data_IF_053348859537
#
_entry.id   IF_053348859537
#
_cell.length_a   1.000
_cell.length_b   1.000
_cell.length_c   1.000
_cell.angle_alpha   90.00
_cell.angle_beta   90.00
_cell.angle_gamma   90.00
#
_symmetry.space_group_name_H-M   'P 1'
#
loop_
_entity.id
_entity.type
_entity.pdbx_description
1 polymer ?
#
# COMPACT_ATOMS: atom_id res chain seq x y z
N UNK A 1 52.02 -47.76 25.53
CA UNK A 1 52.04 -47.71 26.83
C UNK A 1 52.66 -45.92 26.29
N UNK A 2 51.92 -45.10 27.23
CA UNK A 2 52.55 -44.63 28.72
C UNK A 2 53.79 -44.87 28.96
N UNK A 3 54.59 -43.22 29.60
CA UNK A 3 53.37 -42.46 30.64
C UNK A 3 53.67 -40.50 29.80
N UNK A 4 53.26 -39.46 29.75
CA UNK A 4 52.15 -39.51 31.40
C UNK A 4 52.72 -38.48 32.60
N UNK A 5 52.64 -36.93 33.01
CA UNK A 5 52.77 -36.23 33.90
C UNK A 5 51.58 -35.14 33.55
N UNK A 6 50.52 -35.19 34.66
CA UNK A 6 50.03 -34.92 35.48
C UNK A 6 50.32 -33.27 36.57
N UNK A 7 49.60 -32.51 36.80
CA UNK A 7 48.14 -32.56 37.38
C UNK A 7 47.61 -31.38 37.49
N UNK A 8 46.11 -31.37 38.08
CA UNK A 8 45.30 -31.61 38.31
C UNK A 8 43.42 -31.57 38.64
N UNK A 9 42.75 -31.32 39.56
CA UNK A 9 41.23 -30.90 39.49
C UNK A 9 40.52 -29.81 40.27
N UNK A 10 39.48 -29.30 40.61
CA UNK A 10 38.59 -30.21 40.31
C UNK A 10 37.36 -29.60 39.64
N UNK A 11 36.07 -30.32 40.46
CA UNK A 11 34.74 -29.81 39.55
C UNK A 11 33.41 -28.61 39.86
N UNK A 12 33.11 -28.51 38.96
CA UNK A 12 31.19 -28.03 39.17
C UNK A 12 30.55 -27.99 38.39
N UNK A 13 29.26 -27.67 38.63
CA UNK A 13 28.01 -27.77 37.93
C UNK A 13 27.68 -27.25 37.03
N UNK A 14 27.06 -27.38 35.94
CA UNK A 14 26.32 -26.35 34.58
C UNK A 14 25.45 -25.66 34.70
N UNK A 15 25.70 -24.43 34.71
CA UNK A 15 24.79 -23.21 34.36
C UNK A 15 24.28 -23.07 32.99
N UNK A 16 23.15 -22.86 32.97
CA UNK A 16 22.95 -23.25 31.09
C UNK A 16 22.52 -21.96 30.94
N UNK A 17 23.15 -21.02 29.98
CA UNK A 17 22.34 -19.44 29.01
C UNK A 17 23.04 -19.75 27.73
N UNK A 18 22.02 -19.70 27.00
CA UNK A 18 22.11 -19.56 25.49
C UNK A 18 22.35 -18.43 25.27
N UNK A 19 23.39 -17.67 24.74
CA UNK A 19 23.77 -16.37 24.09
C UNK A 19 24.10 -16.45 22.61
N UNK A 20 23.29 -16.16 21.87
CA UNK A 20 23.00 -15.76 20.90
C UNK A 20 23.13 -14.01 20.36
N UNK A 21 23.61 -13.74 19.63
CA UNK A 21 24.00 -12.15 19.51
C UNK A 21 22.12 -11.95 18.34
N UNK A 22 21.02 -11.49 18.57
CA UNK A 22 19.85 -11.15 17.74
C UNK A 22 19.89 -9.90 17.42
N UNK A 23 19.79 -9.62 16.34
CA UNK A 23 20.15 -8.45 16.10
C UNK A 23 18.79 -7.89 15.41
N UNK A 24 17.52 -8.13 16.20
CA UNK A 24 16.20 -7.89 16.19
C UNK A 24 16.13 -6.39 14.92
N UNK A 25 15.33 -6.50 13.99
CA UNK A 25 14.80 -5.52 13.31
C UNK A 25 14.48 -4.53 14.03
N UNK A 26 14.57 -2.91 14.60
CA UNK A 26 13.80 -2.17 15.15
C UNK A 26 13.21 -1.05 14.04
N UNK A 27 11.58 -1.80 13.80
CA UNK A 27 11.39 -1.14 12.63
C UNK A 27 9.66 -1.31 12.39
N UNK A 28 8.97 -1.93 13.36
CA UNK A 28 7.50 -2.13 13.85
C UNK A 28 6.73 -1.28 15.16
N UNK A 29 5.65 -0.63 14.22
CA UNK A 29 4.86 0.36 15.25
C UNK A 29 4.40 -0.06 16.24
N UNK A 30 4.74 -0.64 17.25
CA UNK A 30 3.34 -1.05 18.46
C UNK A 30 1.83 0.12 18.22
N UNK A 31 0.40 -0.32 18.28
CA UNK A 31 -0.22 -0.17 18.03
C UNK A 31 -0.90 0.03 19.48
N UNK A 32 -0.45 0.11 20.86
CA UNK A 32 -1.06 0.07 22.06
C UNK A 32 -2.32 0.92 21.93
N UNK A 33 -3.24 0.01 22.64
CA UNK A 33 -4.26 -0.07 22.79
C UNK A 33 -4.55 1.24 24.06
N UNK A 34 -4.44 2.27 24.06
CA UNK A 34 -4.75 2.93 25.17
C UNK A 34 -6.29 2.51 25.71
N UNK A 35 -6.18 2.91 27.42
CA UNK A 35 -7.56 2.66 27.93
C UNK A 35 -8.92 3.51 27.95
N UNK A 36 -9.78 2.87 27.49
CA UNK A 36 -11.01 3.85 27.67
C UNK A 36 -11.34 4.63 29.21
N UNK A 37 -11.46 5.49 29.66
CA UNK A 37 -11.82 6.15 31.02
C UNK A 37 -13.33 5.63 31.17
N UNK A 38 -13.90 5.23 31.99
CA UNK A 38 -15.19 5.26 32.50
C UNK A 38 -15.54 5.94 32.39
N UNK A 39 -17.52 5.76 32.13
CA UNK A 39 -18.26 6.67 31.96
C UNK A 39 -19.42 6.57 32.87
N UNK A 40 -19.24 7.07 34.23
CA UNK A 40 -20.50 6.35 35.33
C UNK A 40 -20.10 7.81 36.72
N UNK A 41 -19.77 8.65 36.21
CA UNK A 41 -19.76 9.80 36.83
C UNK A 41 -20.76 11.18 36.72
N UNK A 42 -22.08 11.05 37.18
CA UNK A 42 -22.61 12.46 37.43
C UNK A 42 -24.15 12.26 38.24
N UNK A 43 -23.68 12.85 39.34
CA UNK A 43 -24.46 13.99 40.10
C UNK A 43 -23.79 15.06 41.10
N UNK A 44 -24.52 15.61 41.61
CA UNK A 44 -25.56 16.53 40.67
C UNK A 44 -25.54 18.51 41.76
N UNK A 45 -26.54 18.40 41.65
CA UNK A 45 -26.99 20.08 42.13
C UNK A 45 -25.98 21.41 41.92
N UNK A 46 -24.81 21.50 42.46
CA UNK A 46 -23.86 22.49 42.87
C UNK A 46 -23.71 23.88 41.89
N UNK A 47 -23.24 23.27 40.51
CA UNK A 47 -23.18 24.23 39.57
C UNK A 47 -24.07 24.73 38.99
N UNK A 48 -25.35 23.86 39.28
CA UNK A 48 -26.78 24.14 38.29
C UNK A 48 -27.25 25.85 39.24
N UNK A 49 -27.02 25.66 40.51
CA UNK A 49 -27.59 26.96 41.16
C UNK A 49 -27.16 28.38 41.00
N UNK A 50 -25.65 28.34 40.60
CA UNK A 50 -25.26 29.68 40.31
C UNK A 50 -24.94 29.86 38.82
N UNK A 51 -25.45 29.24 37.42
CA UNK A 51 -26.14 29.31 36.77
C UNK A 51 -27.56 30.07 36.21
N UNK A 52 -28.34 29.65 37.67
CA UNK A 52 -29.78 30.05 37.64
C UNK A 52 -29.71 31.58 38.01
N UNK A 53 -28.83 31.47 39.32
CA UNK A 53 -28.36 32.90 39.64
C UNK A 53 -28.01 34.44 38.56
N UNK A 54 -26.67 33.79 38.05
CA UNK A 54 -26.52 34.70 37.18
C UNK A 54 -27.57 34.89 35.51
N UNK A 55 -28.44 34.15 35.39
CA UNK A 55 -29.21 34.16 34.62
C UNK A 55 -30.82 35.63 34.64
N UNK A 56 -30.44 35.85 36.20
CA UNK A 56 -31.61 37.31 36.34
C UNK A 56 -30.74 38.49 36.33
N UNK A 57 -29.62 38.22 35.86
CA UNK A 57 -28.97 39.57 35.73
C UNK A 57 -28.73 40.12 34.53
N UNK A 58 -29.18 39.71 33.12
CA UNK A 58 -29.20 40.21 31.69
C UNK A 58 -29.64 41.25 31.64
N UNK A 59 -28.69 41.92 31.06
CA UNK A 59 -29.02 43.43 30.56
C UNK A 59 -29.48 42.99 29.35
N UNK A 60 -30.67 44.11 28.36
CA UNK A 60 -31.22 43.89 27.72
C UNK A 60 -30.65 43.27 25.87
N UNK A 61 -31.56 43.18 25.32
CA UNK A 61 -31.02 41.98 24.27
C UNK A 61 -30.38 42.66 22.60
N UNK A 62 -29.09 43.40 23.21
CA UNK A 62 -28.42 44.12 22.12
C UNK A 62 -27.46 42.96 21.58
N UNK A 63 -27.57 41.87 22.28
CA UNK A 63 -25.98 40.94 21.99
C UNK A 63 -26.46 39.68 21.35
N UNK A 64 -27.08 39.34 20.59
CA UNK A 64 -27.66 37.60 19.76
C UNK A 64 -26.13 37.38 19.66
N UNK A 65 -25.82 36.23 19.75
CA UNK A 65 -24.81 35.59 19.38
C UNK A 65 -24.80 35.52 17.54
N UNK A 66 -24.45 35.84 16.86
CA UNK A 66 -24.87 35.82 15.34
C UNK A 66 -25.06 34.44 15.01
N UNK A 67 -25.72 33.92 13.80
CA UNK A 67 -26.12 32.63 13.77
C UNK A 67 -25.72 31.99 12.54
N UNK A 68 -24.66 30.77 13.02
CA UNK A 68 -23.49 30.20 12.39
C UNK A 68 -24.79 29.51 11.44
N UNK A 69 -25.03 29.80 10.01
CA UNK A 69 -26.09 28.87 9.04
C UNK A 69 -24.77 28.45 8.18
N UNK A 70 -25.28 26.73 8.46
CA UNK A 70 -24.20 25.54 8.13
C UNK A 70 -24.88 25.33 6.58
N UNK A 71 -24.34 25.76 5.29
CA UNK A 71 -25.13 25.52 3.97
C UNK A 71 -23.90 24.64 3.89
N UNK A 72 -24.88 23.22 3.94
CA UNK A 72 -24.26 22.06 3.52
C UNK A 72 -23.55 21.76 2.02
N UNK A 73 -22.70 22.77 1.69
CA UNK A 73 -22.30 22.12 0.34
C UNK A 73 -21.32 20.70 0.07
N UNK A 74 -22.13 19.56 -0.33
CA UNK A 74 -21.66 18.61 -0.38
C UNK A 74 -20.70 18.64 -1.37
N UNK A 75 -19.37 19.28 -1.83
CA UNK A 75 -18.33 18.70 -2.60
C UNK A 75 -17.81 17.75 -2.59
N UNK A 76 -18.39 16.72 -3.52
CA UNK A 76 -18.13 15.61 -3.64
C UNK A 76 -16.31 15.80 -4.41
N UNK A 77 -15.42 15.99 -4.00
CA UNK A 77 -14.35 15.94 -4.28
C UNK A 77 -13.50 15.40 -5.51
N UNK A 78 -13.16 15.98 -6.62
CA UNK A 78 -13.00 14.75 -7.70
C UNK A 78 -12.04 14.24 -7.98
N UNK A 79 -10.95 14.13 -6.81
CA UNK A 79 -10.18 13.42 -5.86
C UNK A 79 -10.32 11.88 -5.90
N UNK A 80 -11.39 11.41 -5.09
CA UNK A 80 -11.26 10.00 -5.21
C UNK A 80 -12.25 9.43 -6.63
N UNK A 81 -13.02 10.45 -7.19
CA UNK A 81 -13.40 9.82 -8.62
C UNK A 81 -11.95 9.66 -9.57
N UNK A 82 -11.11 10.64 -9.10
CA UNK A 82 -9.93 9.97 -10.08
C UNK A 82 -8.96 9.21 -9.64
N UNK A 83 -8.39 9.16 -8.57
CA UNK A 83 -8.23 7.88 -7.59
C UNK A 83 -9.29 6.43 -8.05
N UNK A 84 -10.01 6.22 -8.71
CA UNK A 84 -11.08 5.42 -8.96
C UNK A 84 -10.55 4.88 -9.62
N UNK A 85 -10.69 5.58 -11.00
CA UNK A 85 -10.46 5.69 -12.30
C UNK A 85 -8.41 5.29 -12.39
N UNK A 86 -7.72 5.60 -11.83
CA UNK A 86 -6.54 5.49 -11.54
C UNK A 86 -5.92 4.02 -10.88
N UNK A 87 -7.36 3.56 -10.47
CA UNK A 87 -6.71 1.96 -9.85
C UNK A 87 -7.35 1.15 -11.18
N UNK A 88 -8.73 1.54 -11.53
CA UNK A 88 -9.11 1.14 -13.11
C UNK A 88 -8.30 0.78 -13.94
N UNK A 89 -7.19 1.75 -13.99
CA UNK A 89 -6.43 1.72 -15.00
C UNK A 89 -5.06 0.66 -14.50
N UNK A 90 -4.50 0.58 -13.39
CA UNK A 90 -3.63 -0.04 -12.85
C UNK A 90 -4.01 -1.29 -13.18
N UNK A 91 -5.36 -2.02 -13.10
CA UNK A 91 -5.74 -3.18 -12.98
C UNK A 91 -5.79 -3.36 -14.87
N UNK A 92 -5.87 -2.46 -15.71
CA UNK A 92 -5.63 -2.91 -17.20
C UNK A 92 -4.04 -3.42 -17.38
N UNK A 93 -3.56 -2.30 -16.89
CA UNK A 93 -2.17 -2.09 -17.06
C UNK A 93 -1.43 -3.59 -16.84
N UNK A 94 -1.72 -4.01 -15.46
CA UNK A 94 -1.65 -5.23 -14.74
C UNK A 94 -1.95 -6.29 -15.40
N UNK A 95 -2.97 -6.54 -16.23
CA UNK A 95 -3.83 -7.47 -17.10
C UNK A 95 -2.76 -7.52 -18.53
N UNK A 96 -2.55 -6.34 -18.91
CA UNK A 96 -1.58 -6.14 -20.29
C UNK A 96 -0.53 -6.72 -20.04
N UNK A 97 0.38 -6.72 -18.67
CA UNK A 97 1.67 -7.16 -18.95
C UNK A 97 1.66 -8.41 -18.22
N UNK A 98 0.82 -8.83 -17.66
CA UNK A 98 1.15 -10.12 -17.37
C UNK A 98 0.10 -11.06 -18.24
N UNK A 99 -0.28 -11.08 -19.70
CA UNK A 99 -0.81 -11.41 -21.04
C UNK A 99 0.41 -11.10 -21.71
N UNK A 100 1.15 -10.46 -21.83
CA UNK A 100 2.27 -10.10 -22.68
C UNK A 100 3.67 -11.09 -23.00
N UNK A 101 4.49 -11.53 -24.06
CA UNK A 101 4.98 -12.01 -24.15
C UNK A 101 6.53 -11.28 -23.82
N UNK A 102 6.77 -9.87 -23.88
CA UNK A 102 7.68 -9.07 -24.44
C UNK A 102 8.04 -8.65 -22.64
N UNK A 103 8.68 -9.09 -21.54
CA UNK A 103 8.86 -8.30 -20.56
C UNK A 103 10.37 -8.22 -20.98
N UNK A 104 10.98 -9.13 -21.84
CA UNK A 104 13.17 -9.61 -22.28
C UNK A 104 12.77 -9.83 -23.42
N UNK A 105 13.56 -8.79 -24.03
CA UNK A 105 14.02 -9.48 -25.55
C UNK A 105 15.59 -9.64 -25.85
N UNK A 106 16.09 -10.54 -26.77
CA UNK A 106 16.98 -10.39 -27.31
C UNK A 106 16.57 -10.82 -28.58
N UNK A 107 17.95 -10.96 -29.27
CA UNK A 107 18.02 -11.13 -31.02
C UNK A 107 17.01 -12.76 -31.10
N UNK A 108 16.39 -12.80 -32.04
CA UNK A 108 15.27 -13.55 -32.50
C UNK A 108 14.35 -14.62 -31.01
N UNK A 109 14.81 -14.03 -29.61
CA UNK A 109 14.25 -14.25 -28.37
C UNK A 109 13.69 -13.70 -27.99
N UNK A 110 12.24 -13.47 -27.39
CA UNK A 110 11.30 -12.62 -26.24
C UNK A 110 11.07 -14.06 -25.11
N UNK A 111 10.93 -13.72 -24.20
CA UNK A 111 10.28 -14.08 -22.58
C UNK A 111 9.23 -13.00 -21.88
N UNK A 112 7.77 -13.53 -21.78
CA UNK A 112 7.26 -13.12 -21.21
C UNK A 112 7.59 -14.03 -19.48
N UNK A 113 6.26 -13.18 -18.56
CA UNK A 113 6.42 -14.04 -17.46
C UNK A 113 6.14 -15.66 -17.37
N UNK A 114 5.21 -16.20 -17.89
CA UNK A 114 4.80 -17.03 -18.20
C UNK A 114 5.23 -18.24 -19.23
N UNK A 115 5.32 -17.83 -20.41
CA UNK A 115 5.54 -17.91 -21.85
C UNK A 115 6.96 -17.24 -22.54
N UNK A 116 7.71 -17.85 -23.25
CA UNK A 116 8.69 -17.29 -24.39
C UNK A 116 8.15 -17.58 -25.35
N UNK A 117 8.91 -17.26 -26.42
CA UNK A 117 8.72 -17.60 -27.84
C UNK A 117 10.39 -17.64 -28.99
N UNK A 118 10.45 -18.09 -29.96
CA UNK A 118 11.54 -18.42 -30.21
C UNK A 118 11.15 -17.88 -31.95
N UNK A 119 11.69 -16.87 -32.42
CA UNK A 119 11.51 -16.88 -34.00
C UNK A 119 11.97 -17.87 -34.68
N UNK A 120 11.71 -18.10 -36.17
CA UNK A 120 11.93 -18.92 -36.99
C UNK A 120 13.04 -18.91 -38.15
N UNK A 121 13.98 -17.68 -37.75
CA UNK A 121 15.27 -17.29 -38.15
C UNK A 121 16.16 -17.51 -37.72
N UNK A 122 16.35 -18.19 -35.98
CA UNK A 122 16.89 -18.10 -34.43
C UNK A 122 18.03 -18.86 -35.15
N UNK A 123 19.34 -18.21 -34.51
CA UNK A 123 20.52 -18.56 -35.71
C UNK A 123 21.06 -18.98 -33.58
N UNK A 124 21.64 -20.50 -33.60
CA UNK A 124 22.28 -21.25 -32.72
C UNK A 124 23.74 -20.31 -32.12
N UNK A 125 24.11 -20.07 -30.69
CA UNK A 125 23.32 -20.87 -29.58
C UNK A 125 22.12 -19.88 -29.25
N UNK A 126 21.25 -20.41 -28.83
CA UNK A 126 19.90 -19.86 -28.28
C UNK A 126 20.68 -18.89 -26.40
N UNK A 127 19.57 -18.52 -26.18
CA UNK A 127 19.86 -17.98 -24.31
C UNK A 127 20.26 -19.45 -23.63
N UNK A 128 21.06 -19.36 -22.73
CA UNK A 128 20.93 -20.72 -21.49
C UNK A 128 21.37 -22.16 -22.56
N UNK A 129 21.78 -22.07 -23.56
CA UNK A 129 22.05 -23.53 -24.01
C UNK A 129 20.87 -24.28 -24.16
N UNK A 130 19.35 -24.07 -24.22
CA UNK A 130 18.06 -24.21 -24.50
C UNK A 130 18.24 -24.98 -26.05
N UNK A 131 17.64 -25.86 -26.60
CA UNK A 131 17.70 -26.73 -27.84
C UNK A 131 16.00 -27.23 -28.57
N UNK A 132 14.78 -26.16 -27.99
CA UNK A 132 13.67 -26.31 -28.63
C UNK A 132 13.91 -25.39 -29.99
N UNK A 133 12.80 -26.01 -30.55
CA UNK A 133 12.64 -25.48 -32.44
C UNK A 133 11.97 -24.51 -32.21
N UNK A 134 11.80 -23.69 -33.21
CA UNK A 134 10.73 -22.39 -33.49
C UNK A 134 9.49 -22.54 -32.75
N UNK A 135 9.05 -21.55 -32.13
CA UNK A 135 7.83 -21.37 -31.23
C UNK A 135 7.39 -21.06 -30.15
N UNK A 136 6.43 -20.86 -29.71
CA UNK A 136 6.18 -20.57 -28.27
C UNK A 136 6.36 -21.63 -27.34
N UNK A 137 6.70 -21.45 -25.77
CA UNK A 137 6.92 -22.51 -24.82
C UNK A 137 6.94 -21.93 -23.05
N UNK A 138 6.31 -22.40 -22.04
CA UNK A 138 6.68 -22.37 -21.29
C UNK A 138 8.24 -21.73 -20.26
N UNK A 139 7.83 -20.46 -19.75
CA UNK A 139 9.32 -19.76 -19.29
C UNK A 139 9.89 -20.69 -18.38
N UNK A 140 11.34 -20.85 -18.41
CA UNK A 140 12.22 -21.95 -17.74
C UNK A 140 11.42 -21.46 -15.82
N UNK A 141 11.43 -22.77 -15.34
CA UNK A 141 11.65 -23.15 -13.90
C UNK A 141 12.62 -22.40 -12.71
N UNK A 142 12.24 -20.82 -13.14
CA UNK A 142 13.33 -20.13 -12.19
C UNK A 142 12.45 -19.50 -11.07
N UNK A 143 13.42 -19.40 -9.89
CA UNK A 143 12.56 -19.00 -8.45
C UNK A 143 12.15 -17.38 -8.61
N UNK A 144 13.12 -16.86 -9.39
CA UNK A 144 12.94 -15.49 -9.67
C UNK A 144 11.74 -14.89 -10.16
N UNK A 145 11.80 -15.99 -11.81
CA UNK A 145 10.50 -15.67 -12.58
C UNK A 145 9.16 -15.57 -11.87
N UNK A 146 9.46 -16.68 -11.04
CA UNK A 146 7.92 -17.49 -10.75
C UNK A 146 7.11 -16.68 -9.61
N UNK A 147 8.67 -15.47 -8.65
CA UNK A 147 8.65 -15.05 -7.70
C UNK A 147 7.58 -13.65 -8.30
N UNK A 148 8.31 -13.06 -9.24
CA UNK A 148 7.78 -11.81 -10.02
C UNK A 148 6.05 -12.12 -10.20
N UNK A 149 5.94 -13.28 -11.10
CA UNK A 149 4.93 -13.86 -11.95
C UNK A 149 3.66 -13.38 -10.34
N UNK A 150 4.44 -14.28 -9.16
CA UNK A 150 3.71 -14.28 -8.12
C UNK A 150 2.99 -12.84 -8.12
N UNK A 151 4.11 -12.41 -7.33
CA UNK A 151 3.96 -10.67 -7.01
C UNK A 151 3.15 -10.06 -7.72
N UNK A 152 3.07 -9.77 -9.02
CA UNK A 152 2.55 -9.21 -10.07
C UNK A 152 0.99 -9.69 -10.19
N UNK A 153 0.64 -11.39 -10.30
CA UNK A 153 -0.84 -11.69 -9.99
C UNK A 153 -1.55 -10.96 -7.84
N UNK A 154 -0.33 -11.10 -7.06
CA UNK A 154 -1.19 -10.75 -5.73
C UNK A 154 -1.31 -9.12 -6.26
N UNK A 155 -0.52 -8.22 -6.40
CA UNK A 155 -0.22 -6.98 -6.68
C UNK A 155 -2.14 -6.64 -7.65
N UNK A 156 -2.15 -7.67 -9.01
CA UNK A 156 -3.77 -7.53 -9.23
C UNK A 156 -5.15 -7.65 -8.62
N UNK A 157 -4.33 -8.71 -7.85
CA UNK A 157 -5.94 -9.32 -6.81
C UNK A 157 -6.17 -8.30 -5.97
N UNK A 158 -5.23 -7.79 -5.31
CA UNK A 158 -5.06 -6.28 -4.20
C UNK A 158 -5.61 -5.31 -4.62
N UNK A 159 -5.25 -5.01 -5.57
CA UNK A 159 -5.66 -3.78 -7.01
C UNK A 159 -7.02 -3.79 -7.02
N UNK A 160 -8.01 -4.65 -7.68
CA UNK A 160 -9.05 -4.89 -8.12
C UNK A 160 -9.95 -5.00 -6.51
N UNK A 161 -8.91 -5.91 -5.68
CA UNK A 161 -10.10 -5.67 -4.34
C UNK A 161 -9.93 -4.13 -3.55
N UNK A 162 -9.31 -2.97 -3.55
CA UNK A 162 -8.77 -2.29 -3.56
C UNK A 162 -9.88 -1.23 -4.36
N UNK A 163 -9.99 -1.49 -5.66
CA UNK A 163 -10.84 -0.54 -6.35
C UNK A 163 -12.09 -0.84 -6.52
N UNK A 164 -12.56 -1.63 -5.94
CA UNK A 164 -14.01 -2.27 -5.32
C UNK A 164 -14.26 -0.99 -4.19
N UNK A 165 -13.25 -1.58 -3.16
CA UNK A 165 -13.36 -1.06 -1.64
C UNK A 165 -13.76 0.37 -1.83
N UNK A 166 -13.07 1.13 -2.50
CA UNK A 166 -13.15 2.74 -3.08
C UNK A 166 -14.45 2.96 -4.04
N UNK A 167 -14.81 2.24 -4.66
CA UNK A 167 -16.05 2.24 -5.34
C UNK A 167 -17.44 2.40 -4.18
N UNK A 168 -17.33 1.09 -3.64
CA UNK A 168 -18.24 0.50 -2.64
C UNK A 168 -18.04 2.34 -1.50
N UNK A 169 -16.84 2.72 -0.77
CA UNK A 169 -16.51 3.77 -0.49
C UNK A 169 -17.16 5.04 -0.87
N UNK A 170 -17.07 5.09 -2.22
CA UNK A 170 -18.04 6.29 -3.09
C UNK A 170 -20.01 5.90 -2.75
N UNK A 171 -20.22 4.96 -3.02
CA UNK A 171 -21.30 4.63 -3.12
C UNK A 171 -22.26 4.42 -1.48
N UNK A 172 -21.26 4.31 -0.30
CA UNK A 172 -21.79 4.11 0.86
C UNK A 172 -22.06 5.91 1.64
N UNK A 173 -23.68 5.91 2.17
CA UNK A 173 -24.00 6.79 2.75
C UNK A 173 -23.36 7.26 4.15
N UNK A 174 -23.67 5.56 5.02
CA UNK A 174 -23.16 5.38 6.25
C UNK A 174 -21.58 5.88 6.46
N UNK A 175 -21.76 7.07 7.36
CA UNK A 175 -20.37 7.39 7.10
C UNK A 175 -19.13 6.76 8.57
N UNK A 176 -19.57 5.85 9.18
CA UNK A 176 -18.93 4.83 9.94
C UNK A 176 -18.40 3.50 9.30
N UNK A 177 -19.34 3.23 8.16
CA UNK A 177 -18.97 2.52 6.98
C UNK A 177 -17.74 2.85 6.39
N UNK A 178 -17.81 4.30 5.56
CA UNK A 178 -17.31 4.60 4.90
C UNK A 178 -15.94 4.49 5.19
N UNK A 179 -15.41 5.57 6.50
CA UNK A 179 -14.35 5.79 6.97
C UNK A 179 -13.78 4.04 6.72
N UNK A 180 -14.54 3.36 7.45
CA UNK A 180 -13.76 1.85 7.61
C UNK A 180 -13.20 1.35 6.21
N UNK A 181 -14.54 1.11 5.19
CA UNK A 181 -13.78 0.94 3.74
C UNK A 181 -12.12 1.84 3.07
N UNK A 182 -12.46 2.93 3.20
CA UNK A 182 -11.49 4.37 2.59
C UNK A 182 -9.91 3.19 3.37
N UNK A 183 -9.82 3.32 4.79
CA UNK A 183 -9.10 3.35 5.51
C UNK A 183 -8.39 1.33 5.46
N UNK A 184 -9.35 0.26 4.80
CA UNK A 184 -9.15 -0.81 4.62
C UNK A 184 -8.28 -0.56 3.27
N UNK A 185 -9.11 0.24 1.92
CA UNK A 185 -8.41 0.31 0.85
C UNK A 185 -7.06 0.97 0.45
N UNK A 186 -6.83 2.15 1.06
CA UNK A 186 -5.27 2.64 1.29
C UNK A 186 -4.75 1.57 1.85
N UNK A 187 -5.07 0.74 2.97
CA UNK A 187 -3.64 0.06 3.18
C UNK A 187 -3.81 -1.21 2.22
N UNK A 188 -4.51 -1.90 1.55
CA UNK A 188 -4.36 -2.94 0.77
C UNK A 188 -4.43 -2.57 -0.63
N UNK A 189 -4.51 -0.96 -1.13
CA UNK A 189 -3.40 -0.50 -2.37
C UNK A 189 -1.96 -0.43 -1.75
N UNK A 190 -1.61 0.33 -0.75
CA UNK A 190 -0.16 -0.03 0.08
C UNK A 190 0.63 -1.07 0.06
N UNK A 191 -0.05 -2.55 0.04
CA UNK A 191 0.17 -3.37 -0.32
C UNK A 191 0.90 -3.71 -1.06
N UNK A 192 -0.58 -3.71 -2.40
CA UNK A 192 -0.42 -3.45 -3.97
C UNK A 192 0.82 -2.81 -4.34
N UNK A 193 1.18 -2.13 -4.49
CA UNK A 193 2.28 -1.04 -4.44
C UNK A 193 3.64 -1.57 -3.73
N UNK A 194 3.99 -1.99 -2.60
CA UNK A 194 5.44 -2.71 -2.43
C UNK A 194 5.32 -3.96 -3.26
N UNK A 195 3.83 -4.97 -4.06
CA UNK A 195 4.32 -6.19 -4.36
C UNK A 195 4.85 -5.79 -5.64
N UNK A 196 4.34 -4.77 -6.53
CA UNK A 196 4.81 -4.54 -7.62
C UNK A 196 5.88 -3.56 -7.80
N UNK A 197 6.04 -2.82 -6.75
CA UNK A 197 7.79 -2.69 -6.71
C UNK A 197 8.79 -3.16 -6.29
N UNK A 198 8.63 -4.10 -5.51
CA UNK A 198 9.39 -5.60 -5.46
C UNK A 198 9.21 -6.71 -6.60
N UNK A 199 8.25 -6.91 -7.23
CA UNK A 199 8.17 -7.20 -8.70
C UNK A 199 9.02 -7.43 -9.58
N UNK A 200 9.43 -5.35 -9.87
CA UNK A 200 9.75 -5.02 -10.78
C UNK A 200 11.39 -4.42 -10.21
N UNK A 201 11.92 -4.55 -9.34
CA UNK A 201 13.25 -4.74 -8.84
C UNK A 201 14.38 -6.21 -8.70
N UNK A 202 12.88 -7.01 -8.08
CA UNK A 202 13.19 -8.27 -8.48
C UNK A 202 14.20 -9.11 -9.72
N UNK A 203 13.13 -8.73 -10.17
CA UNK A 203 12.97 -9.02 -11.75
C UNK A 203 14.79 -9.08 -12.45
N UNK A 204 14.73 -7.53 -12.75
CA UNK A 204 16.03 -7.07 -13.33
C UNK A 204 17.31 -7.45 -12.38
N UNK A 205 17.77 -7.41 -10.88
CA UNK A 205 18.81 -7.52 -9.72
C UNK A 205 18.60 -9.08 -9.84
N UNK A 206 17.73 -10.08 -9.90
CA UNK A 206 18.11 -11.69 -10.52
C UNK A 206 18.59 -11.89 -11.73
N UNK A 207 17.87 -11.11 -12.71
CA UNK A 207 18.36 -11.27 -14.39
C UNK A 207 19.90 -11.20 -14.51
N UNK A 208 20.80 -10.19 -13.61
CA UNK A 208 21.91 -9.24 -13.92
C UNK A 208 23.03 -10.35 -13.48
N UNK A 209 22.57 -11.21 -12.70
CA UNK A 209 23.27 -12.37 -11.66
C UNK A 209 23.19 -13.55 -13.24
N UNK A 210 22.34 -13.91 -13.96
CA UNK A 210 21.81 -14.91 -14.87
C UNK A 210 22.67 -14.16 -15.98
N UNK A 211 23.14 -13.18 -16.30
CA UNK A 211 23.27 -12.31 -17.72
C UNK A 211 24.93 -13.24 -17.98
N UNK A 212 25.43 -13.94 -17.27
CA UNK A 212 26.88 -14.80 -17.22
C UNK A 212 26.68 -15.53 -18.17
N UNK A 213 25.32 -16.48 -18.23
CA UNK A 213 24.65 -17.70 -18.16
C UNK A 213 24.16 -17.44 -19.34
N UNK A 214 23.09 -16.76 -20.18
CA UNK A 214 22.74 -16.07 -21.04
C UNK A 214 23.51 -16.19 -22.37
N UNK A 215 24.68 -16.54 -22.76
CA UNK A 215 25.36 -16.96 -23.83
C UNK A 215 25.12 -15.39 -24.92
N UNK A 216 24.91 -14.77 -24.52
CA UNK A 216 24.19 -13.48 -25.54
C UNK A 216 24.42 -11.82 -24.76
N UNK A 217 25.21 -11.18 -25.84
CA UNK A 217 25.22 -9.56 -24.88
C UNK A 217 24.77 -8.61 -24.75
N UNK A 218 23.39 -8.92 -25.72
CA UNK A 218 22.47 -8.01 -26.38
C UNK A 218 21.43 -8.66 -25.09
N UNK A 219 20.41 -7.31 -24.68
CA UNK A 219 19.34 -8.15 -23.96
C UNK A 219 18.65 -6.69 -23.71
N UNK A 220 17.38 -7.03 -23.90
CA UNK A 220 16.67 -5.50 -23.78
C UNK A 220 15.11 -5.68 -23.20
N UNK A 221 14.69 -4.74 -22.24
CA UNK A 221 13.81 -4.83 -21.19
C UNK A 221 12.49 -4.49 -22.39
N UNK A 222 11.71 -5.61 -22.83
CA UNK A 222 10.43 -5.46 -23.36
C UNK A 222 9.62 -3.99 -22.71
N UNK A 223 8.37 -3.86 -24.13
CA UNK A 223 7.58 -2.92 -23.83
C UNK A 223 6.72 -2.92 -21.93
N UNK A 224 6.35 -4.25 -22.14
CA UNK A 224 5.50 -4.84 -21.34
C UNK A 224 6.15 -4.67 -19.82
N UNK A 225 7.28 -4.56 -19.70
CA UNK A 225 8.25 -4.44 -18.14
C UNK A 225 8.38 -2.33 -17.81
N UNK A 226 8.20 -1.84 -19.19
CA UNK A 226 7.69 -0.46 -19.16
C UNK A 226 6.53 -0.28 -18.57
N UNK A 227 5.69 -1.11 -19.06
CA UNK A 227 3.69 -1.31 -18.48
C UNK A 227 3.59 -1.27 -17.14
N UNK A 228 4.85 -2.51 -16.65
CA UNK A 228 4.95 -2.34 -15.05
C UNK A 228 5.04 -1.70 -14.15
N UNK A 229 6.17 -0.45 -15.11
CA UNK A 229 6.87 0.76 -13.96
C UNK A 229 5.83 1.89 -14.38
N UNK A 230 4.90 1.72 -15.31
CA UNK A 230 3.76 2.52 -15.42
C UNK A 230 2.31 2.05 -14.31
N UNK A 231 2.28 1.28 -14.51
CA UNK A 231 1.20 0.73 -13.05
C UNK A 231 1.50 1.57 -11.67
N UNK A 232 2.86 0.79 -11.66
CA UNK A 232 3.43 1.22 -10.02
C UNK A 232 3.34 2.89 -9.94
N UNK A 233 3.37 3.51 -10.84
CA UNK A 233 3.24 5.13 -10.83
C UNK A 233 1.96 5.37 -10.78
N UNK A 234 0.87 4.94 -11.61
CA UNK A 234 -0.45 5.09 -11.25
C UNK A 234 -1.07 4.26 -10.20
N UNK A 235 -0.29 3.16 -9.17
CA UNK A 235 -0.90 2.91 -7.88
C UNK A 235 -0.41 3.76 -7.23
N UNK A 236 0.76 3.95 -7.37
CA UNK A 236 1.84 5.50 -6.17
C UNK A 236 0.75 6.96 -6.31
N UNK A 237 -0.13 6.84 -7.41
CA UNK A 237 -0.75 8.57 -7.66
C UNK A 237 -2.42 8.05 -7.04
N UNK A 238 -2.80 6.96 -7.23
CA UNK A 238 -3.92 6.08 -6.78
C UNK A 238 -3.93 6.75 -5.00
N UNK A 239 -3.16 5.88 -4.25
CA UNK A 239 -2.47 6.02 -3.10
C UNK A 239 -2.70 6.81 -2.26
N UNK A 240 -1.92 8.34 -3.25
CA UNK A 240 -1.69 9.95 -2.06
C UNK A 240 -2.72 10.59 -2.55
N UNK A 241 -3.65 10.44 -3.62
CA UNK A 241 -5.03 10.66 -3.85
C UNK A 241 -5.92 10.51 -3.06
N UNK A 242 -6.33 9.29 -2.40
CA UNK A 242 -6.82 9.22 -1.33
C UNK A 242 -6.34 9.44 0.19
N UNK A 243 -4.62 9.31 0.72
CA UNK A 243 -4.22 10.27 1.59
C UNK A 243 -4.76 11.36 1.69
N UNK A 244 -4.70 12.45 0.69
CA UNK A 244 -4.83 14.26 0.32
C UNK A 244 -6.29 14.01 0.84
N UNK A 245 -7.02 13.15 0.41
CA UNK A 245 -8.59 13.26 0.04
C UNK A 245 -9.17 13.32 1.65
N UNK A 246 -8.60 12.17 2.35
CA UNK A 246 -8.81 11.75 4.00
C UNK A 246 -8.38 12.81 4.63
N UNK A 247 -7.50 13.90 4.74
CA UNK A 247 -6.77 14.48 5.37
C UNK A 247 -7.89 16.17 4.91
N UNK A 248 -8.64 16.32 3.63
CA UNK A 248 -9.09 16.86 3.55
C UNK A 248 -10.82 17.23 3.81
N UNK A 249 -11.25 15.98 4.52
CA UNK A 249 -12.21 15.31 4.60
C UNK A 249 -12.25 16.52 6.61
N UNK A 250 -10.90 15.56 7.55
CA UNK A 250 -10.73 16.09 8.80
C UNK A 250 -10.73 17.49 8.62
N UNK A 251 -10.20 18.18 7.70
CA UNK A 251 -10.09 19.85 7.80
C UNK A 251 -11.51 20.50 7.79
N UNK A 252 -12.88 19.96 7.04
CA UNK A 252 -13.84 20.36 7.02
C UNK A 252 -14.46 19.69 7.68
N UNK A 253 -14.34 18.95 8.94
CA UNK A 253 -15.12 18.60 10.15
C UNK A 253 -14.61 20.36 10.76
N UNK A 254 -13.98 20.98 11.01
CA UNK A 254 -12.80 21.77 11.58
C UNK A 254 -13.79 23.35 11.57
N UNK A 255 -13.63 23.53 10.09
CA UNK A 255 -14.06 24.84 9.65
C UNK A 255 -15.58 24.87 9.20
N UNK A 256 -16.40 25.04 10.40
CA UNK A 256 -17.04 25.82 9.88
C UNK A 256 -18.25 26.16 11.25
N UNK A 257 -18.34 28.16 11.45
CA UNK A 257 -18.92 29.10 12.09
C UNK A 257 -19.68 30.45 11.82
N UNK A 258 -20.63 30.16 10.31
CA UNK A 258 -20.61 30.83 9.77
C UNK A 258 -21.61 32.25 10.20
N UNK A 259 -20.86 32.91 11.28
CA UNK A 259 -21.24 33.72 11.99
C UNK A 259 -22.55 35.40 10.77
N UNK A 260 -23.49 34.80 10.87
CA UNK A 260 -24.94 35.90 10.52
C UNK A 260 -25.00 36.90 11.72
N UNK A 261 -24.26 38.19 10.96
CA UNK A 261 -24.21 39.32 11.56
C UNK A 261 -25.59 39.90 10.71
N UNK A 262 -26.94 40.14 11.20
CA UNK A 262 -28.30 40.27 10.73
C UNK A 262 -28.40 41.57 10.54
N UNK A 263 -28.11 41.99 9.19
CA UNK A 263 -28.35 43.33 8.60
C UNK A 263 -29.76 44.35 9.22
N UNK A 264 -29.66 44.83 10.58
CA UNK A 264 -29.45 46.02 11.15
C UNK A 264 -29.85 47.32 10.40
N UNK A 265 -30.86 46.76 9.36
CA UNK A 265 -31.57 47.63 8.56
C UNK A 265 -32.02 48.54 8.87
N UNK A 266 -31.41 49.87 9.57
CA UNK A 266 -32.83 51.19 10.07
C UNK A 266 -31.89 52.57 9.55
#
# INVERSE_FOLDING_TARGET
MQQQNQQQLPQGRPVGWNVLPNYTLSGMSSFDAESLPDYSEFDSESVTLDYYKESVLRPPAEKMAPTTTIETITITRPLKVIAFICGVIVVVLMIMALASTDWLMAADWRQGLFVHCIEDDSVPPLPFNIQDPPGCYWTRDIGYIKATAALCIITLVTDVIATVLTGLGLKTQNHNLKYKFYRIAVLVMLVSLLAVLSALIVYPVCFAGELSLGNRRVWEFGWAYGVGWGAAIFLFGAVVLLLCDKESEEIYYKERKIVHENQMRA
#
